data_IF_056657633043
#
_entry.id   IF_056657633043
#
_cell.length_a   1.000
_cell.length_b   1.000
_cell.length_c   1.000
_cell.angle_alpha   90.00
_cell.angle_beta   90.00
_cell.angle_gamma   90.00
#
_symmetry.space_group_name_H-M   'P 1'
#
loop_
_entity.id
_entity.type
_entity.pdbx_description
1 polymer ?
#
# COMPACT_ATOMS: atom_id res chain seq x y z
N UNK A 1 -5.23 -17.14 0.69
CA UNK A 1 -5.02 -15.80 1.54
C UNK A 1 -5.54 -14.44 1.14
N UNK A 2 -6.12 -13.88 1.70
CA UNK A 2 -6.95 -13.00 1.87
C UNK A 2 -5.38 -11.85 1.55
N UNK A 3 -5.25 -11.08 0.30
CA UNK A 3 -4.16 -10.13 -0.13
C UNK A 3 -4.08 -9.17 0.89
N UNK A 4 -3.30 -8.81 1.78
CA UNK A 4 -3.62 -7.92 2.57
C UNK A 4 -3.16 -6.23 1.98
N UNK A 5 -3.63 -5.68 0.76
CA UNK A 5 -3.16 -4.85 0.49
C UNK A 5 -3.31 -3.60 1.14
N UNK A 6 -2.25 -2.59 0.72
CA UNK A 6 -1.74 -1.74 1.17
C UNK A 6 -1.14 -0.37 0.13
N UNK A 7 -1.89 1.00 0.78
CA UNK A 7 -0.99 1.76 -0.16
C UNK A 7 0.65 1.37 -0.10
N UNK A 8 1.18 1.62 -1.19
CA UNK A 8 2.85 1.86 -1.15
C UNK A 8 3.17 2.84 -0.88
N UNK A 9 2.75 3.82 -0.99
CA UNK A 9 3.30 4.92 -0.58
C UNK A 9 2.08 6.47 -0.14
N UNK A 10 2.67 7.70 -0.18
CA UNK A 10 1.60 8.63 -0.40
C UNK A 10 1.60 9.07 -1.63
N UNK A 11 -0.13 9.16 -2.01
CA UNK A 11 -0.50 9.38 -3.33
C UNK A 11 -0.96 10.93 -3.29
N UNK A 12 -1.15 11.41 -4.28
CA UNK A 12 -2.46 12.47 -4.40
C UNK A 12 -3.30 12.74 -6.01
N UNK A 13 -4.68 12.99 -5.96
CA UNK A 13 -4.96 13.99 -7.22
C UNK A 13 -6.36 14.81 -6.64
N UNK A 14 -6.60 15.80 -7.45
CA UNK A 14 -7.38 16.80 -7.52
C UNK A 14 -8.37 16.30 -8.72
N UNK A 15 -9.71 16.77 -7.95
CA UNK A 15 -10.82 16.97 -8.87
C UNK A 15 -11.32 18.69 -8.73
N UNK A 16 -12.22 18.91 -9.97
CA UNK A 16 -13.01 20.17 -9.73
C UNK A 16 -14.51 19.68 -10.05
N UNK A 17 -15.29 20.39 -8.94
CA UNK A 17 -16.76 19.76 -8.50
C UNK A 17 -17.59 21.63 -9.06
N UNK A 18 -18.27 21.99 -9.67
CA UNK A 18 -19.20 22.91 -9.65
C UNK A 18 -17.87 24.32 -8.80
N UNK A 19 -16.86 24.26 -9.81
CA UNK A 19 -15.74 25.14 -9.07
C UNK A 19 -15.17 24.78 -8.25
N UNK A 20 -15.57 24.26 -7.45
CA UNK A 20 -15.11 23.67 -5.76
C UNK A 20 -14.21 22.67 -6.24
N UNK A 21 -13.14 22.69 -5.52
CA UNK A 21 -11.69 21.93 -5.78
C UNK A 21 -11.24 20.98 -4.37
N UNK A 22 -11.25 19.80 -4.90
CA UNK A 22 -11.40 18.69 -4.18
C UNK A 22 -10.12 18.27 -3.73
N UNK A 23 -9.05 17.84 -3.19
CA UNK A 23 -7.97 17.44 -3.02
C UNK A 23 -8.16 16.26 -2.62
N UNK A 24 -7.27 15.06 -2.72
CA UNK A 24 -7.42 13.41 -2.19
C UNK A 24 -5.95 13.23 -2.06
N UNK A 25 -5.28 12.94 -0.48
CA UNK A 25 -4.15 12.59 -0.11
C UNK A 25 -4.45 11.45 0.79
N UNK A 26 -3.94 10.42 -0.12
CA UNK A 26 -3.89 9.01 0.55
C UNK A 26 -2.48 8.63 1.03
N UNK A 27 -2.18 7.83 2.03
CA UNK A 27 -1.15 7.24 2.64
C UNK A 27 -1.37 5.77 3.20
N UNK A 28 -0.10 4.83 3.26
CA UNK A 28 0.25 3.93 4.16
C UNK A 28 0.20 4.95 5.77
N UNK A 29 -0.57 3.68 6.74
CA UNK A 29 -1.00 4.10 7.90
C UNK A 29 -0.93 2.80 8.84
N UNK A 30 0.15 2.60 9.57
CA UNK A 30 -0.11 1.17 10.69
C UNK A 30 -0.50 1.29 11.84
N UNK A 31 -1.28 2.82 12.15
CA UNK A 31 -1.18 2.76 13.59
C UNK A 31 -2.36 4.08 13.59
N UNK A 32 -3.45 3.88 14.57
CA UNK A 32 -4.43 4.76 15.20
C UNK A 32 -3.62 6.35 15.41
N UNK A 33 -2.35 5.93 16.02
CA UNK A 33 -1.54 7.63 16.14
C UNK A 33 -0.40 8.06 14.66
N UNK A 34 -0.50 7.10 14.19
CA UNK A 34 -0.02 7.16 12.51
C UNK A 34 -1.04 8.08 11.74
N UNK A 35 -1.99 7.75 11.91
CA UNK A 35 -3.31 8.11 10.70
C UNK A 35 -3.77 10.05 11.56
N UNK A 36 -3.77 9.60 12.74
CA UNK A 36 -4.16 10.77 13.72
C UNK A 36 -2.55 12.14 13.12
N UNK A 37 -1.62 11.10 13.43
CA UNK A 37 -0.49 12.56 12.80
C UNK A 37 -0.63 12.83 11.27
N UNK A 38 -0.99 11.93 10.29
CA UNK A 38 -1.37 12.36 8.93
C UNK A 38 -1.98 13.39 8.97
N UNK A 39 -3.31 13.15 9.36
CA UNK A 39 -4.32 13.75 9.58
C UNK A 39 -3.86 15.04 10.13
N UNK A 40 -3.05 15.49 11.35
CA UNK A 40 -2.71 16.92 11.90
C UNK A 40 -2.05 17.81 10.27
N UNK A 41 -0.69 16.64 9.73
CA UNK A 41 -0.12 17.34 9.11
C UNK A 41 -1.10 17.75 7.38
N UNK A 42 -1.84 17.10 6.92
CA UNK A 42 -2.51 17.78 5.92
C UNK A 42 -3.27 18.56 6.32
N UNK A 43 -3.60 18.61 7.47
CA UNK A 43 -4.67 19.80 7.91
C UNK A 43 -3.74 21.21 7.72
N UNK A 44 -2.39 21.17 8.78
CA UNK A 44 -1.45 21.86 8.36
C UNK A 44 -0.50 22.73 7.32
N UNK A 45 -0.79 21.52 6.14
CA UNK A 45 -0.49 21.95 4.69
C UNK A 45 -1.35 22.70 4.41
N UNK A 46 -2.81 22.44 4.51
CA UNK A 46 -3.78 23.13 3.56
C UNK A 46 -4.92 23.43 5.03
N UNK A 47 -4.07 24.48 5.67
CA UNK A 47 -4.80 25.45 6.88
C UNK A 47 -5.50 25.99 6.38
N UNK A 48 -5.72 26.90 5.16
CA UNK A 48 -6.10 27.56 4.65
C UNK A 48 -7.41 27.37 3.32
N UNK A 49 -7.76 25.69 3.60
CA UNK A 49 -8.94 25.21 2.76
C UNK A 49 -10.00 25.34 4.11
N UNK A 50 -11.36 24.98 3.02
CA UNK A 50 -12.26 25.36 3.58
C UNK A 50 -12.81 23.93 4.86
N UNK A 51 -12.49 22.97 4.26
CA UNK A 51 -12.22 21.55 4.66
C UNK A 51 -11.15 20.68 5.15
N UNK A 52 -10.80 20.05 5.76
CA UNK A 52 -10.15 18.80 4.99
C UNK A 52 -10.71 17.42 6.07
N UNK A 53 -11.69 16.84 5.20
CA UNK A 53 -12.39 15.33 5.91
C UNK A 53 -11.69 14.65 6.03
N UNK A 54 -11.47 13.88 7.02
CA UNK A 54 -10.28 12.66 7.12
C UNK A 54 -11.18 11.44 7.00
N UNK A 55 -10.75 10.47 6.81
CA UNK A 55 -10.89 8.94 7.06
C UNK A 55 -9.98 7.91 6.70
N UNK A 56 -9.84 6.47 7.31
CA UNK A 56 -8.90 6.27 7.71
C UNK A 56 -9.41 4.56 8.43
N UNK A 57 -8.47 3.50 7.85
CA UNK A 57 -9.00 1.93 8.20
C UNK A 57 -7.32 1.25 8.60
N UNK A 58 -7.39 0.96 9.64
CA UNK A 58 -6.02 0.15 10.37
C UNK A 58 -6.56 -1.29 10.42
N UNK A 59 -5.53 -2.04 10.05
CA UNK A 59 -5.63 -3.33 9.56
C UNK A 59 -6.62 -4.18 8.51
N UNK A 60 -7.03 -5.44 8.68
CA UNK A 60 -7.20 -6.41 7.29
C UNK A 60 -8.19 -6.95 7.77
N UNK A 61 -8.84 -7.47 7.35
CA UNK A 61 -10.30 -9.04 7.85
C UNK A 61 -11.23 -8.41 8.25
N UNK A 62 -11.53 -9.36 9.79
CA UNK A 62 -12.11 -9.22 11.05
C UNK A 62 -11.87 -8.04 12.19
N UNK A 63 -10.90 -7.09 11.95
CA UNK A 63 -9.93 -6.43 12.92
C UNK A 63 -9.45 -5.18 12.01
N UNK A 64 -10.67 -4.71 12.19
CA UNK A 64 -10.49 -3.03 11.42
C UNK A 64 -11.09 -2.16 12.39
N UNK A 65 -9.80 -1.11 12.87
CA UNK A 65 -10.46 -0.10 13.10
C UNK A 65 -10.66 0.91 12.42
N UNK A 66 -11.86 1.87 11.94
CA UNK A 66 -11.49 2.72 10.93
C UNK A 66 -12.87 3.70 11.77
N UNK A 67 -12.65 4.98 11.20
CA UNK A 67 -12.63 6.47 11.88
C UNK A 67 -13.32 7.28 10.55
N UNK A 68 -14.12 8.04 10.66
CA UNK A 68 -14.17 9.17 9.67
C UNK A 68 -14.37 10.53 10.01
N UNK A 69 -14.40 11.60 9.93
CA UNK A 69 -15.36 13.17 10.11
C UNK A 69 -15.54 13.86 9.01
N UNK A 70 -17.10 14.44 9.12
CA UNK A 70 -17.50 15.29 8.18
C UNK A 70 -16.27 17.02 8.09
N UNK A 71 -15.31 17.17 9.37
CA UNK A 71 -14.91 18.45 9.28
C UNK A 71 -15.64 19.28 9.64
N UNK A 72 -16.70 19.88 9.45
CA UNK A 72 -17.79 21.20 9.24
C UNK A 72 -18.35 20.97 8.32
N UNK A 73 -18.44 19.92 7.35
CA UNK A 73 -19.30 20.09 6.23
C UNK A 73 -21.03 19.30 6.68
N UNK A 74 -21.90 19.52 6.49
CA UNK A 74 -23.20 18.98 6.25
C UNK A 74 -23.24 17.13 7.25
N UNK A 75 -23.38 17.08 8.28
CA UNK A 75 -23.33 15.87 8.70
C UNK A 75 -23.48 14.75 7.80
N UNK A 76 -23.33 13.86 7.61
CA UNK A 76 -23.05 12.44 6.50
C UNK A 76 -22.84 12.78 5.65
N UNK A 77 -22.24 13.86 4.98
CA UNK A 77 -22.21 14.34 3.50
C UNK A 77 -20.62 14.30 3.21
N UNK A 78 -19.50 13.89 3.87
CA UNK A 78 -18.02 13.84 3.92
C UNK A 78 -17.63 12.72 3.92
N UNK A 79 -17.65 12.56 5.32
CA UNK A 79 -16.55 11.58 5.90
C UNK A 79 -17.29 10.03 5.43
N UNK A 80 -18.44 9.93 5.35
CA UNK A 80 -19.02 8.83 5.39
C UNK A 80 -18.79 8.26 4.36
N UNK A 81 -19.04 8.89 3.58
CA UNK A 81 -18.98 8.55 1.84
C UNK A 81 -17.63 8.32 1.19
N UNK A 82 -16.26 9.19 1.69
CA UNK A 82 -14.84 9.43 1.80
C UNK A 82 -14.39 7.90 2.24
N UNK A 83 -14.83 7.09 3.30
CA UNK A 83 -14.73 6.20 4.43
C UNK A 83 -15.11 4.91 3.42
N UNK A 84 -16.38 5.01 3.12
CA UNK A 84 -17.21 3.99 2.44
C UNK A 84 -16.80 3.90 1.03
N UNK A 85 -15.89 4.03 0.11
CA UNK A 85 -15.16 4.18 -0.54
C UNK A 85 -13.38 3.72 -0.76
N UNK A 86 -13.13 4.00 0.64
CA UNK A 86 -12.00 3.80 1.21
C UNK A 86 -12.44 2.01 1.61
N UNK A 87 -12.83 1.81 2.13
CA UNK A 87 -13.53 0.09 2.70
C UNK A 87 -14.01 -0.33 1.36
N UNK A 88 -14.74 0.07 0.78
CA UNK A 88 -14.90 -0.96 -0.90
C UNK A 88 -13.80 -0.92 -1.84
N UNK A 89 -12.25 -0.31 -1.48
CA UNK A 89 -11.02 -0.89 -2.37
C UNK A 89 -10.56 -1.83 -1.95
N UNK A 90 -10.85 -2.33 -1.15
CA UNK A 90 -10.07 -3.54 -0.18
C UNK A 90 -8.70 -3.11 0.90
N UNK A 91 -8.49 -2.33 0.63
CA UNK A 91 -7.11 -1.69 1.17
C UNK A 91 -7.62 -1.59 2.78
N UNK A 92 -6.24 -2.25 3.19
CA UNK A 92 -6.14 -1.57 4.60
C UNK A 92 -5.43 -1.23 5.07
N UNK A 93 -4.97 -0.41 6.64
CA UNK A 93 -3.76 0.54 6.81
C UNK A 93 -3.57 1.34 5.95
N UNK A 94 -4.53 2.24 5.58
CA UNK A 94 -4.45 3.44 4.82
C UNK A 94 -5.65 4.61 5.27
N UNK A 95 -5.10 5.50 5.19
CA UNK A 95 -5.38 7.09 5.81
C UNK A 95 -5.67 7.75 4.60
N UNK A 96 -7.13 8.60 4.31
CA UNK A 96 -7.48 9.65 3.29
C UNK A 96 -7.85 11.14 3.86
N UNK A 97 -7.30 11.76 3.17
CA UNK A 97 -7.67 13.39 4.24
C UNK A 97 -7.93 14.03 2.46
N UNK A 98 -9.36 14.32 2.76
CA UNK A 98 -9.95 15.06 1.18
C UNK A 98 -10.13 16.71 1.84
N UNK A 99 -8.81 17.18 1.30
CA UNK A 99 -9.17 19.01 1.38
C UNK A 99 -10.13 19.24 0.33
N UNK A 100 -10.91 20.27 0.82
CA UNK A 100 -12.01 21.37 0.17
C UNK A 100 -11.61 22.80 0.09
N UNK A 101 -11.54 23.07 -1.16
CA UNK A 101 -11.90 24.73 -1.33
C UNK A 101 -13.18 24.82 -1.88
N UNK A 102 -13.62 25.72 -1.38
CA UNK A 102 -15.43 26.27 -1.96
C UNK A 102 -15.27 27.37 -3.32
N UNK A 103 -16.27 27.04 -4.42
CA UNK A 103 -15.95 27.25 -5.34
C UNK A 103 -17.01 28.88 -5.71
N UNK A 104 -17.90 28.65 -4.56
CA UNK A 104 -18.77 29.81 -4.76
C UNK A 104 -20.34 28.93 -4.89
N UNK A 105 -20.55 27.82 -5.53
CA UNK A 105 -21.68 27.21 -5.81
C UNK A 105 -21.73 26.08 -4.44
N UNK A 106 -22.87 26.03 -4.07
CA UNK A 106 -23.35 25.16 -3.19
C UNK A 106 -23.83 24.10 -4.29
N UNK A 107 -23.33 22.82 -3.72
CA UNK A 107 -23.48 21.11 -4.17
C UNK A 107 -24.75 20.72 -3.50
N UNK A 108 -25.07 21.10 -2.38
CA UNK A 108 -26.06 20.25 -1.87
C UNK A 108 -25.84 18.46 -1.37
N UNK A 109 -26.99 18.48 -0.32
CA UNK A 109 -26.31 16.99 0.56
C UNK A 109 -25.62 16.11 -0.92
N UNK A 110 -26.40 15.23 -2.07
CA UNK A 110 -26.18 14.58 -2.89
C UNK A 110 -24.71 15.17 -3.98
N UNK A 111 -25.00 16.09 -3.82
CA UNK A 111 -23.49 16.99 -4.86
C UNK A 111 -22.06 16.42 -3.70
N UNK A 112 -22.25 16.93 -2.63
CA UNK A 112 -21.13 16.95 -1.50
C UNK A 112 -20.91 15.06 -0.99
N UNK A 113 -21.73 14.28 -1.59
CA UNK A 113 -21.56 12.93 -0.99
C UNK A 113 -20.62 12.42 -2.02
N UNK A 114 -21.41 12.96 -4.02
CA UNK A 114 -20.64 12.33 -4.78
C UNK A 114 -19.18 13.12 -5.17
N UNK A 115 -19.02 14.43 -4.64
CA UNK A 115 -17.48 14.89 -4.99
C UNK A 115 -16.06 14.36 -4.33
N UNK A 116 -17.56 14.14 -2.64
CA UNK A 116 -15.99 13.34 -1.68
C UNK A 116 -15.83 11.60 -2.15
N UNK A 117 -16.84 11.18 -2.62
CA UNK A 117 -16.64 9.81 -3.07
C UNK A 117 -15.75 9.93 -3.81
N UNK A 118 -15.77 10.92 -5.68
CA UNK A 118 -15.02 10.70 -6.56
C UNK A 118 -13.72 11.17 -6.18
N UNK A 119 -13.24 12.03 -5.56
CA UNK A 119 -12.09 12.36 -5.14
C UNK A 119 -11.24 11.27 -4.65
N UNK A 120 -12.03 10.39 -3.57
CA UNK A 120 -11.24 8.96 -3.33
C UNK A 120 -11.12 8.14 -3.74
N UNK A 121 -12.43 8.04 -4.79
CA UNK A 121 -11.87 7.06 -6.03
C UNK A 121 -10.56 7.16 -7.24
N UNK A 122 -11.01 8.61 -7.27
CA UNK A 122 -9.91 9.21 -8.23
C UNK A 122 -8.17 9.12 -7.76
N UNK A 123 -8.05 9.31 -6.73
CA UNK A 123 -6.53 9.21 -6.04
C UNK A 123 -6.58 7.61 -5.72
N UNK A 124 -7.49 7.00 -5.47
CA UNK A 124 -7.05 5.42 -5.26
C UNK A 124 -6.81 4.59 -7.06
N UNK A 125 -7.61 5.38 -8.01
CA UNK A 125 -6.95 4.45 -9.48
C UNK A 125 -5.60 5.09 -9.15
N UNK A 126 -4.84 6.53 -9.26
CA UNK A 126 -3.75 6.68 -9.03
C UNK A 126 -2.96 5.72 -8.19
N UNK A 127 -3.38 5.33 -7.02
CA UNK A 127 -2.51 5.24 -6.10
C UNK A 127 -1.54 3.36 -6.15
N UNK A 128 -0.24 3.43 -6.26
CA UNK A 128 0.42 2.65 -6.45
C UNK A 128 0.14 1.45 -4.97
N UNK A 129 -0.25 0.34 -4.94
CA UNK A 129 -0.10 -0.54 -3.68
C UNK A 129 1.24 -1.93 -3.92
N UNK A 130 0.87 -1.89 -2.27
CA UNK A 130 1.78 -2.98 -2.20
C UNK A 130 0.77 -4.12 -0.87
N UNK A 131 1.14 -5.70 -0.93
CA UNK A 131 1.14 -6.22 0.32
C UNK A 131 1.80 -6.69 1.14
N UNK A 132 1.09 -6.63 2.49
CA UNK A 132 1.69 -6.49 3.81
C UNK A 132 1.77 -8.50 3.77
N UNK A 133 2.67 -8.68 4.12
CA UNK A 133 2.83 -10.22 4.44
C UNK A 133 3.79 -10.52 5.46
N UNK A 134 3.65 -11.81 5.71
CA UNK A 134 4.93 -12.04 6.91
C UNK A 134 5.81 -12.29 6.12
N UNK A 135 7.30 -12.38 6.75
CA UNK A 135 8.43 -12.58 5.79
C UNK A 135 9.52 -13.11 7.07
N UNK A 136 10.69 -13.91 6.34
CA UNK A 136 11.34 -14.07 7.14
C UNK A 136 12.81 -13.54 6.16
N UNK A 137 13.89 -12.74 7.29
CA UNK A 137 15.55 -12.48 6.77
C UNK A 137 15.75 -14.11 7.09
N UNK A 138 16.89 -14.41 6.17
CA UNK A 138 17.74 -15.58 6.24
C UNK A 138 18.99 -14.65 5.45
N UNK A 139 20.08 -16.12 5.95
CA UNK A 139 21.29 -16.19 5.77
C UNK A 139 21.77 -17.19 4.79
N UNK A 140 21.93 -17.09 3.72
CA UNK A 140 22.83 -17.73 3.18
C UNK A 140 24.09 -18.38 2.79
N UNK A 141 24.92 -19.03 3.42
CA UNK A 141 26.60 -19.53 2.81
C UNK A 141 26.88 -20.19 1.86
N UNK A 142 27.22 -19.49 0.08
CA UNK A 142 27.02 -20.49 -0.45
C UNK A 142 28.77 -20.28 -1.54
N UNK A 143 28.85 -21.43 -1.77
CA UNK A 143 30.27 -21.26 -2.71
C UNK A 143 29.86 -20.12 -4.29
N UNK A 144 30.86 -20.02 -4.64
CA UNK A 144 30.67 -18.68 -5.72
C UNK A 144 30.19 -19.39 -7.08
N UNK A 145 30.32 -21.10 -6.91
CA UNK A 145 29.63 -21.44 -8.65
C UNK A 145 28.62 -21.76 -8.81
N UNK A 146 27.89 -21.68 -7.29
CA UNK A 146 26.43 -21.72 -7.30
C UNK A 146 25.71 -20.76 -6.68
N UNK A 147 26.13 -19.92 -6.43
CA UNK A 147 25.77 -18.60 -5.84
C UNK A 147 25.00 -17.52 -6.95
N UNK A 148 25.25 -17.16 -8.15
CA UNK A 148 23.58 -16.91 -9.19
C UNK A 148 22.53 -17.73 -9.54
N UNK A 149 23.04 -18.96 -9.26
CA UNK A 149 21.92 -20.08 -8.77
C UNK A 149 21.32 -19.92 -7.64
N UNK A 150 21.84 -19.41 -6.32
CA UNK A 150 20.96 -18.84 -5.52
C UNK A 150 20.29 -17.88 -5.40
N UNK A 151 20.64 -16.85 -5.90
CA UNK A 151 20.15 -15.46 -6.15
C UNK A 151 18.65 -15.22 -6.76
N UNK A 152 19.49 -16.16 -8.12
CA UNK A 152 17.95 -16.62 -8.70
C UNK A 152 16.57 -17.14 -8.29
N UNK A 153 17.06 -17.93 -6.99
CA UNK A 153 16.14 -19.25 -6.65
C UNK A 153 15.69 -18.16 -5.34
N UNK A 154 16.03 -17.50 -4.79
CA UNK A 154 15.81 -16.00 -3.87
C UNK A 154 14.33 -15.31 -5.11
N UNK A 155 15.01 -14.62 -6.03
CA UNK A 155 13.80 -14.18 -6.71
C UNK A 155 12.83 -15.11 -7.51
N UNK A 156 12.67 -16.33 -7.61
CA UNK A 156 11.65 -17.62 -7.93
C UNK A 156 10.74 -17.53 -6.79
N UNK A 157 11.12 -17.70 -5.30
CA UNK A 157 10.48 -17.75 -4.25
C UNK A 157 9.85 -16.17 -3.80
N UNK A 158 9.73 -15.11 -4.60
CA UNK A 158 9.41 -13.89 -4.54
C UNK A 158 10.09 -13.13 -3.72
N UNK A 159 11.77 -13.71 -3.36
CA UNK A 159 12.34 -13.26 -2.16
C UNK A 159 12.85 -12.01 -2.88
N UNK A 160 13.74 -11.35 -1.79
CA UNK A 160 14.56 -9.75 -2.15
C UNK A 160 16.09 -10.32 -1.41
N UNK A 161 16.92 -10.17 -2.51
CA UNK A 161 18.16 -10.06 -1.99
C UNK A 161 18.48 -8.45 -1.25
N UNK A 162 18.94 -8.42 0.23
CA UNK A 162 19.26 -7.36 1.21
C UNK A 162 20.55 -7.27 0.85
N UNK A 163 21.39 -8.31 0.93
CA UNK A 163 22.78 -7.93 1.00
C UNK A 163 23.53 -9.31 0.31
N UNK A 164 24.90 -8.84 0.13
CA UNK A 164 26.19 -9.90 -0.35
C UNK A 164 27.53 -9.52 0.06
N UNK A 165 27.81 -10.69 0.91
CA UNK A 165 28.86 -10.39 1.62
C UNK A 165 30.24 -11.69 0.28
N UNK A 166 30.98 -10.77 -0.36
CA UNK A 166 32.12 -11.41 -0.86
C UNK A 166 33.04 -11.89 -0.27
N UNK A 167 33.73 -12.89 0.43
CA UNK A 167 34.51 -13.31 1.63
C UNK A 167 35.17 -15.36 0.61
N UNK A 168 36.04 -15.74 1.65
CA UNK A 168 36.08 -17.15 1.41
C UNK A 168 35.02 -17.75 0.40
N UNK A 169 33.47 -17.85 0.94
CA UNK A 169 32.56 -18.15 0.60
C UNK A 169 31.75 -17.11 0.13
N UNK A 170 30.38 -16.47 -0.74
CA UNK A 170 29.81 -15.73 -0.57
C UNK A 170 28.82 -16.15 0.40
N UNK A 171 28.11 -15.05 1.39
CA UNK A 171 26.98 -14.40 2.54
C UNK A 171 26.08 -13.89 1.79
N UNK A 172 24.67 -14.45 1.26
CA UNK A 172 23.56 -14.25 0.91
C UNK A 172 22.31 -13.80 2.48
N UNK A 173 22.19 -12.40 2.30
CA UNK A 173 21.31 -12.09 3.18
C UNK A 173 19.52 -12.22 2.59
N UNK A 174 18.80 -12.89 2.18
CA UNK A 174 17.61 -12.27 1.78
C UNK A 174 16.41 -12.40 2.53
N UNK A 175 15.81 -11.43 1.82
CA UNK A 175 14.20 -11.51 2.49
C UNK A 175 12.67 -12.35 1.35
N UNK A 176 12.61 -13.30 2.22
CA UNK A 176 11.22 -14.33 1.93
C UNK A 176 9.63 -14.17 2.72
N UNK A 177 8.88 -14.36 1.71
CA UNK A 177 7.65 -14.65 2.06
C UNK A 177 8.02 -15.82 3.28
N UNK A 178 6.69 -15.77 4.49
CA UNK A 178 7.22 -17.20 5.85
C UNK A 178 6.62 -18.38 4.36
N UNK A 179 5.66 -17.70 4.13
CA UNK A 179 4.82 -19.18 3.47
C UNK A 179 5.95 -20.29 2.45
N UNK A 180 6.59 -19.11 1.73
CA UNK A 180 7.55 -19.69 1.00
C UNK A 180 9.31 -20.14 1.12
N UNK A 181 9.18 -20.17 2.72
CA UNK A 181 10.42 -20.51 2.76
C UNK A 181 11.11 -22.14 2.96
N UNK A 182 9.75 -22.60 3.07
CA UNK A 182 9.70 -24.67 3.09
C UNK A 182 10.45 -24.96 1.78
N UNK A 183 9.41 -24.55 0.74
CA UNK A 183 9.64 -24.60 -0.66
C UNK A 183 11.26 -24.18 -1.32
N UNK A 184 11.64 -22.73 -0.42
CA UNK A 184 12.94 -22.58 -1.20
C UNK A 184 13.80 -23.05 -0.70
N UNK A 185 13.89 -23.91 0.90
CA UNK A 185 15.08 -24.76 1.76
C UNK A 185 14.97 -26.14 0.66
N UNK A 186 13.70 -26.85 0.28
CA UNK A 186 14.05 -27.76 -0.25
C UNK A 186 15.26 -27.79 -1.83
N UNK A 187 14.66 -26.69 -2.76
CA UNK A 187 15.37 -26.78 -3.52
C UNK A 187 16.75 -26.24 -3.52
N UNK A 188 17.29 -25.25 -2.42
CA UNK A 188 18.55 -25.07 -1.82
C UNK A 188 19.13 -26.57 -1.42
N UNK A 189 18.59 -27.30 -0.98
CA UNK A 189 19.13 -28.41 -0.18
C UNK A 189 19.49 -29.44 -1.94
N UNK A 190 18.24 -29.75 -3.16
CA UNK A 190 18.58 -29.97 -4.21
C UNK A 190 19.54 -29.15 -4.71
N UNK A 191 19.69 -28.00 -5.49
CA UNK A 191 20.92 -26.93 -5.76
C UNK A 191 22.24 -27.74 -5.37
N UNK A 192 22.20 -27.86 -4.04
CA UNK A 192 23.64 -27.80 -3.27
C UNK A 192 23.90 -29.25 -2.86
N UNK A 193 23.41 -29.98 -3.53
CA UNK A 193 23.27 -31.61 -2.93
C UNK A 193 23.42 -31.73 -1.18
N UNK A 194 22.42 -31.31 -0.60
CA UNK A 194 22.51 -31.07 0.75
C UNK A 194 23.72 -30.51 1.36
N UNK A 195 24.52 -29.74 0.88
CA UNK A 195 25.63 -29.27 1.40
C UNK A 195 25.56 -27.68 1.91
N UNK A 196 24.12 -26.91 1.65
CA UNK A 196 23.96 -25.77 2.22
C UNK A 196 22.10 -25.51 2.90
N UNK A 197 22.14 -24.99 3.82
CA UNK A 197 21.17 -24.60 4.57
C UNK A 197 20.77 -23.08 4.44
N UNK A 198 19.38 -22.60 4.99
CA UNK A 198 19.10 -20.99 4.89
C UNK A 198 18.51 -21.16 6.68
N UNK A 199 19.70 -20.41 7.29
CA UNK A 199 19.14 -19.60 8.65
C UNK A 199 18.53 -18.86 8.76
N UNK A 200 17.42 -18.54 9.55
CA UNK A 200 16.46 -17.34 9.93
C UNK A 200 17.20 -16.78 10.87
N UNK A 201 17.24 -15.32 10.35
CA UNK A 201 17.90 -14.83 11.50
C UNK A 201 16.54 -13.47 11.78
N UNK A 202 15.84 -12.95 11.10
CA UNK A 202 14.71 -12.42 11.21
C UNK A 202 13.30 -12.87 11.42
N UNK A 203 12.13 -12.59 11.87
CA UNK A 203 10.91 -12.74 11.39
C UNK A 203 10.04 -11.56 11.86
N UNK A 204 9.85 -11.24 10.71
CA UNK A 204 8.65 -9.28 10.28
C UNK A 204 7.01 -10.37 10.02
N UNK A 205 6.60 -10.47 10.84
CA UNK A 205 4.92 -10.27 10.52
C UNK A 205 4.12 -9.49 9.98
N UNK A 206 5.02 -8.40 9.37
CA UNK A 206 4.27 -7.58 8.62
C UNK A 206 5.43 -6.88 7.54
N UNK A 207 6.18 -6.96 6.63
CA UNK A 207 6.66 -6.56 5.51
C UNK A 207 6.34 -5.80 4.35
N UNK A 208 5.94 -4.60 4.09
CA UNK A 208 5.86 -4.47 2.91
C UNK A 208 6.49 -4.71 1.72
N UNK A 209 5.99 -5.39 0.67
CA UNK A 209 6.23 -5.73 -0.31
C UNK A 209 5.56 -5.27 -1.59
N UNK A 210 6.07 -4.69 -2.65
CA UNK A 210 6.23 -3.98 -3.84
C UNK A 210 5.01 -4.53 -4.55
N UNK A 211 3.39 -4.59 -4.83
CA UNK A 211 3.26 -4.98 -6.61
C UNK A 211 4.35 -5.07 -7.14
N UNK A 212 4.64 -5.80 -8.26
CA UNK A 212 4.55 -5.18 -9.64
C UNK A 212 3.85 -4.99 -10.14
N UNK A 213 3.66 -3.19 -10.47
CA UNK A 213 2.72 -2.87 -11.31
C UNK A 213 2.14 -4.04 -12.46
N UNK A 214 1.52 -4.77 -12.62
CA UNK A 214 1.22 -4.99 -13.99
C UNK A 214 0.64 -3.99 -15.36
N UNK A 215 1.43 -3.54 -15.64
CA UNK A 215 0.79 -2.41 -16.49
C UNK A 215 -0.62 -3.07 -17.20
N UNK A 216 -2.22 -3.14 -16.51
CA UNK A 216 -2.85 -3.39 -17.77
C UNK A 216 -3.43 -2.25 -18.82
N UNK A 217 -2.19 -2.49 -19.97
CA UNK A 217 -2.42 -1.74 -21.15
C UNK A 217 -3.45 -1.60 -21.57
N UNK A 218 -4.37 -0.64 -21.09
CA UNK A 218 -5.71 0.10 -22.02
C UNK A 218 -5.79 -0.40 -23.18
N UNK A 219 -6.56 -1.48 -24.03
CA UNK A 219 -6.76 -1.36 -24.64
C UNK A 219 -7.68 -0.12 -25.42
N UNK A 220 -7.15 0.92 -26.13
CA UNK A 220 -7.81 1.75 -26.48
C UNK A 220 -8.43 1.46 -28.13
N UNK A 221 -10.06 1.10 -27.16
CA UNK A 221 -10.81 0.51 -28.76
C UNK A 221 -11.09 1.59 -29.32
N UNK A 222 -10.16 1.68 -30.75
CA UNK A 222 -10.38 2.59 -31.24
C UNK A 222 -11.62 3.15 -32.32
N UNK A 223 -11.45 4.55 -32.51
CA UNK A 223 -12.73 5.27 -33.24
C UNK A 223 -12.42 4.33 -35.04
N UNK A 224 -13.89 3.96 -35.22
CA UNK A 224 -14.15 3.84 -36.44
C UNK A 224 -15.99 3.99 -36.74
N UNK A 225 -15.39 5.15 -37.29
CA UNK A 225 -16.63 5.64 -38.56
C UNK A 225 -18.18 6.08 -38.01
#
# INVERSE_FOLDING_TARGET
>A
MEQRLIPARQTRSEIRVANSRFIATVAPVFSVDEAKSFIARVRREFADAAHNVPAYIIGHGASIIAHCSDDGEPSGTAGPPALAVLRGSGLGDAAVVVTRYFGGIKLGTGGLVRAYGDAVREVLAALPRAVKIPTHTIVVVTPYNIFEQVRRLVAARQGQVLDEEFAAKVTVTARLPQERLAEFRDELRELSRGKIEATVIETNAATIMPIAQNHRTAKATGARR
#
